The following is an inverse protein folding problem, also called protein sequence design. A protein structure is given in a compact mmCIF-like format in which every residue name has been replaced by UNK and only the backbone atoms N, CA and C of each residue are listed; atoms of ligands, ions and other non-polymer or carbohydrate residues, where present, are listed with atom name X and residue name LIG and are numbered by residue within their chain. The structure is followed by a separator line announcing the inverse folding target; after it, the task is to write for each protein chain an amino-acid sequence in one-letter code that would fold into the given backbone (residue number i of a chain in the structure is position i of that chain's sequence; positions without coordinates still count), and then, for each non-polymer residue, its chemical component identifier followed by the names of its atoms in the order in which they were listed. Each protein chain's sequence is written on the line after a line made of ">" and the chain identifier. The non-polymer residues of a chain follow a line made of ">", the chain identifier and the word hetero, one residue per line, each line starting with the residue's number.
data_IF_584639982854
#
_entry.id   IF_584639982854
#
_cell.length_a   1.000
_cell.length_b   1.000
_cell.length_c   1.000
_cell.angle_alpha   90.00
_cell.angle_beta   90.00
_cell.angle_gamma   90.00
#
_symmetry.space_group_name_H-M   'P 1'
#
loop_
_entity.id
_entity.type
_entity.pdbx_description
1 polymer ?
#
# COMPACT_ATOMS: atom_id res chain seq x y z
N UNK A 1 5.38 14.93 -17.81
CA UNK A 1 3.95 16.05 -17.58
C UNK A 1 4.06 16.59 -16.36
N UNK A 2 3.38 17.93 -16.68
CA UNK A 2 4.01 18.97 -15.05
C UNK A 2 2.99 19.25 -14.38
N UNK A 3 2.82 19.37 -13.41
CA UNK A 3 1.96 19.12 -12.20
C UNK A 3 2.21 19.90 -11.05
N UNK A 4 0.88 20.88 -10.06
CA UNK A 4 1.40 21.51 -9.32
C UNK A 4 0.31 20.61 -7.86
N UNK A 5 2.06 21.07 -6.66
CA UNK A 5 1.55 19.82 -5.43
C UNK A 5 2.05 21.39 -4.62
N UNK A 6 2.06 21.90 -3.41
CA UNK A 6 2.09 23.01 -2.69
C UNK A 6 2.69 24.40 -3.53
N UNK A 7 1.81 24.52 -4.43
CA UNK A 7 2.58 26.05 -5.30
C UNK A 7 3.91 25.28 -5.94
N UNK A 8 4.22 24.40 -5.88
CA UNK A 8 5.76 23.97 -6.47
C UNK A 8 5.19 23.11 -7.74
N UNK A 9 6.30 23.08 -9.08
CA UNK A 9 5.62 22.21 -10.07
C UNK A 9 6.62 21.32 -10.18
N UNK A 10 5.60 20.04 -10.74
CA UNK A 10 6.64 18.77 -10.10
C UNK A 10 6.47 18.18 -11.63
N UNK A 11 8.00 17.77 -12.03
CA UNK A 11 7.24 16.90 -13.16
C UNK A 11 7.73 15.46 -13.15
N UNK A 12 6.90 15.11 -13.41
CA UNK A 12 6.09 13.31 -13.38
C UNK A 12 6.94 12.45 -14.36
N UNK A 13 7.67 11.70 -14.13
CA UNK A 13 8.45 10.87 -15.34
C UNK A 13 8.11 9.36 -15.34
N UNK A 14 7.32 8.73 -16.07
CA UNK A 14 7.07 7.33 -16.40
C UNK A 14 8.56 6.74 -16.33
N UNK A 15 8.55 5.81 -15.73
CA UNK A 15 10.19 4.77 -15.45
C UNK A 15 9.85 3.74 -15.83
N UNK A 16 8.52 3.30 -16.22
CA UNK A 16 8.54 2.05 -16.50
C UNK A 16 6.40 1.60 -17.00
N UNK A 17 6.52 0.29 -17.78
CA UNK A 17 5.01 0.46 -18.15
C UNK A 17 4.88 -0.83 -18.68
N UNK A 18 3.58 -1.08 -19.12
CA UNK A 18 3.08 -2.85 -19.41
C UNK A 18 2.83 -3.73 -18.67
N UNK A 19 2.49 -3.62 -17.53
CA UNK A 19 1.89 -4.22 -16.37
C UNK A 19 0.36 -4.31 -16.45
N UNK A 20 -0.16 -5.14 -15.36
CA UNK A 20 -1.27 -5.56 -15.19
C UNK A 20 -1.85 -4.61 -14.39
N UNK A 21 -2.21 -4.45 -13.04
CA UNK A 21 -2.70 -3.79 -11.86
C UNK A 21 -1.51 -3.96 -11.19
N UNK A 22 -0.55 -2.59 -10.66
CA UNK A 22 0.90 -2.71 -9.99
C UNK A 22 0.37 -2.15 -8.13
N UNK A 23 0.66 -2.99 -7.64
CA UNK A 23 0.64 -2.53 -5.78
C UNK A 23 1.96 -3.03 -5.12
N UNK A 24 1.68 -2.22 -3.85
CA UNK A 24 2.41 -2.52 -2.77
C UNK A 24 3.97 -2.23 -3.70
N UNK A 25 4.15 -0.92 -4.15
CA UNK A 25 5.13 -0.12 -3.80
C UNK A 25 6.37 -0.32 -3.04
N UNK A 26 7.16 -0.41 -3.00
CA UNK A 26 8.63 -1.05 -1.59
C UNK A 26 9.61 -0.52 -2.08
N UNK A 27 10.13 0.97 -1.17
CA UNK A 27 11.76 0.92 -1.64
C UNK A 27 12.74 0.05 -0.70
N UNK A 28 13.57 -0.53 -1.23
CA UNK A 28 14.45 -1.68 -0.65
C UNK A 28 15.29 -0.95 -0.48
N UNK A 29 16.27 -1.54 0.74
CA UNK A 29 17.41 -0.95 1.53
C UNK A 29 18.63 -0.74 0.17
N UNK A 30 18.40 -1.82 -1.03
CA UNK A 30 19.36 -1.62 -1.84
C UNK A 30 19.36 -0.84 -3.11
N UNK A 31 18.19 0.53 -2.91
CA UNK A 31 18.53 1.38 -3.65
C UNK A 31 16.79 1.08 -4.81
N UNK A 32 16.56 -0.45 -4.76
CA UNK A 32 15.41 -1.19 -5.90
C UNK A 32 14.23 -0.79 -5.61
N UNK A 33 13.35 -0.31 -6.44
CA UNK A 33 11.71 0.09 -6.29
C UNK A 33 11.28 -1.20 -6.09
N UNK A 34 11.01 -2.12 -5.39
CA UNK A 34 9.89 -3.49 -5.70
C UNK A 34 8.32 -3.25 -5.65
N UNK A 35 7.76 -3.68 -6.57
CA UNK A 35 6.24 -3.79 -6.93
C UNK A 35 5.77 -5.13 -7.07
N UNK A 36 4.40 -5.68 -6.92
CA UNK A 36 3.67 -6.41 -7.23
C UNK A 36 2.75 -6.34 -8.54
N UNK A 37 2.76 -7.03 -9.18
CA UNK A 37 1.69 -6.82 -9.93
C UNK A 37 0.44 -8.00 -10.01
N UNK A 38 -0.95 -7.18 -9.83
CA UNK A 38 -1.89 -7.62 -8.81
C UNK A 38 -2.91 -9.10 -10.01
N UNK A 39 -2.74 -9.34 -10.53
CA UNK A 39 -3.46 -9.48 -12.08
C UNK A 39 -2.88 -10.36 -12.35
N UNK A 40 -1.29 -10.00 -13.29
CA UNK A 40 -0.63 -10.77 -13.70
C UNK A 40 0.38 -12.31 -12.82
N UNK A 41 0.41 -11.06 -11.63
CA UNK A 41 1.32 -12.13 -10.56
C UNK A 41 2.73 -12.02 -10.29
N UNK A 42 3.45 -12.21 -9.01
CA UNK A 42 4.69 -11.70 -9.66
C UNK A 42 4.92 -10.90 -8.50
N UNK A 43 6.32 -10.51 -7.92
CA UNK A 43 6.52 -9.41 -7.40
C UNK A 43 7.90 -8.88 -8.40
N UNK A 44 8.66 -7.64 -8.43
CA UNK A 44 9.59 -6.99 -9.10
C UNK A 44 10.31 -6.35 -8.37
N UNK A 45 11.42 -5.82 -9.18
CA UNK A 45 12.36 -4.73 -8.23
C UNK A 45 13.09 -4.31 -9.94
N UNK A 46 12.70 -3.10 -9.73
CA UNK A 46 13.07 -1.71 -10.30
C UNK A 46 14.66 -1.21 -10.17
N UNK A 47 15.76 -1.79 -10.70
CA UNK A 47 17.33 -0.24 -10.77
C UNK A 47 16.61 1.16 -11.14
N UNK A 48 17.98 1.68 -10.52
CA UNK A 48 18.23 3.56 -10.96
C UNK A 48 18.44 3.05 -12.42
N UNK A 49 18.49 2.51 -13.20
CA UNK A 49 18.77 2.19 -14.75
C UNK A 49 17.58 1.58 -15.34
N UNK A 50 16.51 1.29 -14.93
CA UNK A 50 15.65 1.00 -15.29
C UNK A 50 15.49 -0.67 -15.52
N UNK A 51 16.23 -1.30 -14.96
CA UNK A 51 16.42 -3.06 -15.51
C UNK A 51 15.32 -3.67 -14.54
N UNK A 52 14.70 -4.13 -15.00
CA UNK A 52 13.51 -4.79 -14.21
C UNK A 52 14.01 -6.41 -13.91
N UNK A 53 13.56 -6.85 -12.68
CA UNK A 53 14.44 -8.04 -12.47
C UNK A 53 12.72 -8.94 -11.74
N UNK A 54 12.58 -10.02 -11.68
CA UNK A 54 11.55 -10.93 -11.41
C UNK A 54 12.34 -11.68 -9.75
N UNK A 55 11.59 -10.59 -8.47
CA UNK A 55 12.05 -11.02 -7.48
C UNK A 55 11.32 -12.38 -6.79
N UNK A 56 9.84 -12.37 -7.13
CA UNK A 56 8.83 -13.57 -6.42
C UNK A 56 8.15 -13.75 -7.77
N UNK A 57 7.70 -15.37 -8.27
CA UNK A 57 7.47 -15.79 -9.90
C UNK A 57 5.96 -15.79 -9.32
N UNK A 58 4.65 -15.63 -9.91
CA UNK A 58 3.47 -15.75 -10.11
C UNK A 58 2.57 -16.24 -8.77
N UNK A 59 2.67 -15.14 -8.06
CA UNK A 59 1.89 -14.92 -7.20
C UNK A 59 1.08 -14.06 -7.11
N UNK A 60 -0.60 -14.28 -7.30
CA UNK A 60 -1.43 -13.30 -7.70
C UNK A 60 -1.90 -12.66 -6.22
N UNK A 61 -2.68 -11.42 -6.38
CA UNK A 61 -3.63 -10.88 -5.25
C UNK A 61 -2.43 -10.35 -4.30
N UNK A 62 -1.19 -9.85 -4.89
CA UNK A 62 -0.51 -9.03 -3.89
C UNK A 62 -0.59 -8.14 -3.76
N UNK A 63 -0.99 -7.31 -2.49
CA UNK A 63 -1.36 -5.78 -2.13
C UNK A 63 -0.57 -5.40 -1.42
N UNK A 64 0.22 -5.95 -0.40
CA UNK A 64 0.87 -5.58 0.45
C UNK A 64 2.67 -6.24 0.26
N UNK A 65 3.20 -5.55 0.13
CA UNK A 65 4.90 -5.94 0.70
C UNK A 65 5.74 -5.03 1.99
N UNK A 66 6.49 -5.63 2.38
CA UNK A 66 7.43 -5.17 3.87
C UNK A 66 8.51 -6.19 3.61
N UNK A 67 9.82 -5.44 4.15
CA UNK A 67 11.37 -5.91 4.67
C UNK A 67 11.13 -6.80 5.54
N UNK A 68 11.76 -7.56 5.96
CA UNK A 68 11.82 -8.56 7.10
C UNK A 68 13.37 -8.27 8.03
N UNK A 69 13.25 -8.40 8.94
CA UNK A 69 14.69 -8.06 9.46
C UNK A 69 16.07 -9.14 9.33
N UNK A 70 15.77 -10.41 9.09
CA UNK A 70 16.69 -11.19 8.44
C UNK A 70 16.23 -11.51 6.98
N UNK A 71 16.11 -10.73 6.49
CA UNK A 71 16.11 -10.81 4.84
C UNK A 71 14.70 -11.15 4.67
N UNK A 72 14.66 -10.80 2.95
CA UNK A 72 13.79 -11.48 2.73
C UNK A 72 12.49 -10.24 2.42
N UNK A 73 10.94 -10.87 2.42
CA UNK A 73 9.64 -10.15 2.08
C UNK A 73 9.10 -10.82 2.87
N UNK A 74 8.22 -9.97 3.35
CA UNK A 74 6.57 -10.45 3.47
C UNK A 74 5.88 -10.05 2.39
N UNK A 75 5.08 -10.93 2.26
CA UNK A 75 3.69 -10.65 0.80
C UNK A 75 2.76 -11.05 1.54
N UNK A 76 1.73 -10.42 1.08
CA UNK A 76 -0.13 -10.71 0.98
C UNK A 76 -0.77 -11.45 0.07
N UNK A 77 -1.65 -11.02 -0.17
CA UNK A 77 -2.63 -12.12 -1.41
C UNK A 77 -3.45 -12.95 -0.35
N UNK A 78 -3.21 -14.46 -0.90
CA UNK A 78 -4.51 -15.51 -0.47
C UNK A 78 -3.62 -15.66 0.98
N UNK A 79 -2.44 -15.17 1.56
CA UNK A 79 -2.22 -15.24 2.94
C UNK A 79 -1.04 -14.39 3.18
N UNK A 80 -0.68 -13.98 4.32
CA UNK A 80 0.82 -13.39 4.70
C UNK A 80 1.56 -14.64 5.06
N UNK A 81 2.72 -14.38 4.35
CA UNK A 81 4.16 -14.96 3.80
C UNK A 81 5.24 -14.26 4.09
N UNK A 82 6.08 -14.74 5.10
CA UNK A 82 7.59 -14.98 4.97
C UNK A 82 8.57 -15.34 3.42
N UNK A 83 8.78 -14.47 2.79
CA UNK A 83 9.84 -15.77 1.54
C UNK A 83 10.93 -14.90 1.15
N UNK A 84 12.04 -16.03 1.23
CA UNK A 84 13.51 -14.95 1.19
C UNK A 84 14.04 -16.44 0.44
N UNK A 85 14.32 -16.25 -1.38
CA UNK A 85 14.51 -16.85 -2.22
C UNK A 85 13.69 -17.83 -2.34
N UNK A 86 13.91 -19.10 -2.31
CA UNK A 86 13.36 -20.05 -2.29
C UNK A 86 12.53 -20.61 -0.77
N UNK A 87 12.68 -19.72 0.43
CA UNK A 87 12.32 -20.31 1.40
C UNK A 87 10.95 -19.67 1.48
N UNK A 88 9.72 -20.16 1.93
CA UNK A 88 8.11 -19.63 2.05
C UNK A 88 7.93 -20.56 3.29
N UNK A 89 7.27 -19.35 4.38
CA UNK A 89 6.61 -19.52 5.26
C UNK A 89 5.19 -18.74 5.52
N UNK A 90 4.17 -19.28 5.34
CA UNK A 90 2.99 -18.74 6.44
C UNK A 90 3.33 -18.23 7.55
N UNK A 91 2.68 -16.93 7.56
CA UNK A 91 2.45 -16.34 8.63
C UNK A 91 1.20 -16.35 9.49
N UNK A 92 0.11 -16.08 8.59
CA UNK A 92 -1.14 -16.37 8.53
C UNK A 92 -2.25 -16.60 7.31
N UNK A 93 -3.03 -17.75 7.81
CA UNK A 93 -3.46 -18.31 6.85
C UNK A 93 -4.76 -17.15 6.57
N UNK A 94 -5.72 -17.56 5.83
CA UNK A 94 -6.83 -16.87 5.11
C UNK A 94 -8.23 -18.17 6.41
N UNK A 95 -9.21 -17.47 7.12
CA UNK A 95 -9.83 -18.23 8.06
C UNK A 95 -11.39 -17.60 7.16
N UNK A 96 -11.84 -18.20 6.50
CA UNK A 96 -13.18 -17.82 5.95
C UNK A 96 -14.48 -18.05 7.00
N UNK A 97 -14.07 -18.85 8.32
CA UNK A 97 -15.49 -18.90 9.43
C UNK A 97 -15.03 -17.73 10.34
N UNK A 98 -14.17 -16.67 10.24
CA UNK A 98 -13.71 -15.78 10.69
C UNK A 98 -13.96 -14.51 9.40
N UNK A 99 -14.85 -14.65 8.52
CA UNK A 99 -15.00 -13.64 6.82
C UNK A 99 -13.51 -12.61 6.85
N UNK A 100 -12.68 -13.81 7.15
CA UNK A 100 -11.46 -13.26 6.36
C UNK A 100 -10.94 -14.28 5.05
N UNK A 101 -10.83 -13.76 3.79
CA UNK A 101 -10.82 -14.23 2.55
C UNK A 101 -9.38 -14.51 1.69
N UNK A 102 -9.07 -13.74 2.26
CA UNK A 102 -7.65 -13.02 1.37
C UNK A 102 -7.02 -11.51 2.29
N UNK A 103 -5.71 -10.99 2.06
CA UNK A 103 -4.91 -10.19 2.70
C UNK A 103 -5.19 -8.90 1.30
N UNK A 104 -4.84 -7.78 1.39
CA UNK A 104 -4.38 -6.33 1.11
C UNK A 104 -3.02 -6.02 1.50
N UNK A 105 -3.37 -4.89 1.44
CA UNK A 105 -2.35 -4.24 2.10
C UNK A 105 -1.90 -4.11 3.15
N UNK A 106 -0.65 -4.11 3.66
CA UNK A 106 -0.01 -4.19 5.01
C UNK A 106 0.82 -2.77 5.33
N UNK A 107 1.08 -2.66 7.18
CA UNK A 107 2.09 -1.86 7.49
C UNK A 107 2.79 -2.21 8.62
N UNK A 108 3.91 -1.49 9.05
CA UNK A 108 4.85 -2.67 9.93
C UNK A 108 4.77 -1.43 11.00
N UNK A 109 4.83 -1.69 12.47
CA UNK A 109 4.76 -0.99 13.54
C UNK A 109 6.31 -0.62 13.70
N UNK A 110 6.28 0.44 14.76
CA UNK A 110 7.38 0.87 15.19
C UNK A 110 8.32 -0.49 15.64
N UNK A 111 7.69 -1.32 16.32
CA UNK A 111 8.07 -2.70 16.78
C UNK A 111 8.55 -4.21 16.04
N UNK A 112 8.06 -3.82 14.87
CA UNK A 112 8.34 -5.12 13.82
C UNK A 112 7.03 -6.29 13.98
N UNK A 113 5.95 -5.42 14.46
CA UNK A 113 4.63 -6.24 13.92
C UNK A 113 3.74 -5.96 12.99
N UNK A 114 3.40 -7.34 12.38
CA UNK A 114 2.74 -6.77 11.14
C UNK A 114 1.12 -6.20 11.28
N UNK A 115 0.48 -5.19 10.43
CA UNK A 115 -0.54 -5.02 10.42
C UNK A 115 -1.28 -5.05 9.18
N UNK A 116 -1.95 -5.56 8.92
CA UNK A 116 -3.27 -5.99 7.64
C UNK A 116 -3.95 -6.36 7.46
N UNK A 117 -4.65 -5.19 6.34
CA UNK A 117 -6.11 -5.36 5.67
C UNK A 117 -6.81 -7.02 5.30
N UNK A 118 -7.35 -7.19 6.14
CA UNK A 118 -8.16 -8.66 5.27
C UNK A 118 -8.75 -7.90 4.60
N UNK A 119 -9.55 -9.11 4.28
CA UNK A 119 -10.96 -9.15 2.90
C UNK A 119 -11.73 -9.93 3.10
N UNK A 120 -13.34 -9.72 3.07
CA UNK A 120 -14.56 -10.79 2.78
C UNK A 120 -14.82 -10.40 1.69
N UNK A 121 -13.88 -10.73 0.23
CA UNK A 121 -14.66 -10.91 -1.25
C UNK A 121 -14.94 -11.73 -1.38
N UNK A 122 -16.01 -12.75 -1.68
CA UNK A 122 -15.76 -13.60 -2.31
C UNK A 122 -15.52 -13.94 -3.77
N UNK A 123 -14.74 -15.25 -3.97
CA UNK A 123 -14.32 -15.26 -6.01
C UNK A 123 -15.02 -14.46 -6.34
N UNK A 124 -14.19 -13.76 -7.60
CA UNK A 124 -15.22 -13.16 -8.78
C UNK A 124 -16.83 -13.14 -9.37
N UNK A 125 -17.56 -13.60 -8.40
CA UNK A 125 -18.87 -13.52 -9.34
C UNK A 125 -19.52 -12.16 -9.53
N UNK A 126 -20.48 -12.09 -10.78
CA UNK A 126 -21.33 -10.73 -10.55
C UNK A 126 -21.95 -10.14 -9.79
N UNK A 127 -22.19 -10.86 -8.39
CA UNK A 127 -22.92 -10.43 -7.44
C UNK A 127 -22.07 -10.23 -6.00
N UNK A 128 -20.77 -10.20 -5.91
CA UNK A 128 -19.45 -10.35 -4.67
C UNK A 128 -19.80 -9.02 -4.48
N UNK A 129 -20.22 -8.31 -3.49
CA UNK A 129 -20.02 -6.56 -2.97
C UNK A 129 -19.05 -7.20 -1.61
N UNK A 130 -18.27 -6.63 -1.03
CA UNK A 130 -17.47 -6.80 -0.48
C UNK A 130 -18.20 -6.66 0.89
N UNK A 131 -17.96 -7.65 2.09
CA UNK A 131 -18.81 -8.01 3.50
C UNK A 131 -17.51 -7.02 4.48
N UNK A 132 -17.82 -6.84 5.42
CA UNK A 132 -17.63 -6.27 6.73
C UNK A 132 -16.13 -7.31 6.88
N UNK A 133 -14.57 -7.28 7.14
CA UNK A 133 -13.66 -7.84 7.83
C UNK A 133 -12.98 -7.09 8.21
N UNK A 134 -11.73 -7.07 8.68
CA UNK A 134 -10.71 -7.14 10.03
C UNK A 134 -9.33 -5.92 9.48
N UNK A 135 -9.08 -5.35 10.31
CA UNK A 135 -7.26 -5.42 9.84
C UNK A 135 -7.13 -5.64 11.73
N UNK A 136 -5.97 -6.68 11.02
CA UNK A 136 -5.12 -7.98 12.24
C UNK A 136 -3.79 -7.41 12.17
N UNK A 137 -3.39 -7.59 13.49
CA UNK A 137 -2.36 -7.63 14.02
C UNK A 137 -1.22 -8.98 13.81
N UNK A 138 -0.58 -9.23 13.31
CA UNK A 138 0.76 -10.36 13.15
C UNK A 138 1.29 -10.03 14.75
N UNK A 139 1.39 -10.73 15.66
CA UNK A 139 2.06 -10.80 17.05
C UNK A 139 3.78 -10.88 16.62
N UNK A 140 4.63 -10.51 17.29
CA UNK A 140 6.26 -11.32 17.09
C UNK A 140 6.21 -12.87 17.44
N UNK A 141 5.64 -13.14 18.34
CA UNK A 141 5.30 -13.94 19.16
C UNK A 141 4.36 -15.34 17.85
N UNK A 142 3.70 -14.18 16.84
CA UNK A 142 3.17 -15.23 15.79
C UNK A 142 1.53 -15.32 15.97
N UNK A 143 1.39 -15.17 16.78
CA UNK A 143 -0.25 -14.43 17.46
C UNK A 143 -0.95 -13.83 16.95
N UNK A 144 -2.38 -13.72 16.70
CA UNK A 144 -2.74 -12.90 16.05
C UNK A 144 -3.86 -12.21 16.76
N UNK A 145 -3.96 -10.94 16.64
CA UNK A 145 -4.87 -9.86 17.08
C UNK A 145 -5.88 -9.28 16.04
N UNK A 146 -7.09 -8.94 16.34
CA UNK A 146 -7.74 -7.92 16.01
C UNK A 146 -8.13 -6.52 16.29
N UNK A 147 -7.32 -5.40 15.69
CA UNK A 147 -7.07 -4.40 15.56
C UNK A 147 -8.23 -3.03 15.55
N UNK A 148 -9.10 -3.48 14.21
CA UNK A 148 -10.27 -2.98 13.85
C UNK A 148 -11.31 -4.22 13.19
N UNK A 149 -12.49 -3.79 13.33
CA UNK A 149 -13.45 -4.81 12.96
C UNK A 149 -14.22 -3.65 12.07
N UNK A 150 -15.56 -3.89 11.39
CA UNK A 150 -16.40 -3.14 9.80
C UNK A 150 -15.49 -2.60 9.14
N UNK A 151 -14.41 -3.17 8.59
CA UNK A 151 -13.81 -2.45 7.31
C UNK A 151 -13.59 -3.37 5.80
N UNK A 152 -14.60 -2.36 4.59
CA UNK A 152 -15.58 -3.30 3.90
C UNK A 152 -14.08 -3.56 3.00
N UNK A 153 -13.40 -2.97 2.68
CA UNK A 153 -12.08 -3.05 1.58
C UNK A 153 -10.90 -2.69 2.21
N UNK A 154 -10.79 -2.97 2.98
CA UNK A 154 -8.83 -2.75 3.30
C UNK A 154 -7.86 -2.50 2.40
N UNK A 155 -7.31 -1.20 1.84
CA UNK A 155 -6.29 -1.06 0.98
C UNK A 155 -5.33 0.16 2.19
N UNK A 156 -4.39 1.21 1.35
CA UNK A 156 -3.82 1.73 2.24
C UNK A 156 -3.06 1.99 3.82
N UNK A 157 -2.74 1.48 4.32
CA UNK A 157 -2.41 1.39 5.60
C UNK A 157 -0.64 1.57 5.84
N UNK A 158 -0.82 2.97 6.88
CA UNK A 158 0.69 3.40 7.22
C UNK A 158 0.00 3.69 8.95
N UNK A 159 1.25 3.75 9.63
CA UNK A 159 1.07 4.72 10.91
C UNK A 159 1.92 6.26 10.25
N UNK A 160 1.13 7.13 11.44
CA UNK A 160 1.40 8.39 11.52
C UNK A 160 3.05 8.51 11.73
N UNK A 161 3.89 9.41 11.66
CA UNK A 161 5.03 9.68 12.20
C UNK A 161 5.49 9.63 13.13
N UNK A 162 4.57 9.97 14.50
CA UNK A 162 5.02 9.38 15.57
C UNK A 162 4.40 8.57 15.67
N UNK A 163 3.29 7.39 15.45
CA UNK A 163 3.17 5.90 15.53
C UNK A 163 2.10 6.34 16.34
N UNK A 164 1.44 7.49 16.60
CA UNK A 164 0.19 7.67 17.66
C UNK A 164 -1.05 7.50 16.93
N UNK A 165 -1.17 7.17 15.38
CA UNK A 165 -2.41 6.80 14.45
C UNK A 165 -2.27 6.23 13.39
N UNK A 166 -3.02 4.85 13.48
CA UNK A 166 -3.08 3.99 12.67
C UNK A 166 -3.64 4.39 11.59
N UNK A 167 -3.72 4.72 10.09
CA UNK A 167 -4.38 5.42 9.14
C UNK A 167 -4.76 3.92 8.07
N UNK A 168 -6.34 4.01 7.86
CA UNK A 168 -6.17 3.15 6.83
C UNK A 168 -7.41 3.85 5.90
N UNK A 169 -7.15 3.23 4.20
CA UNK A 169 -8.13 3.62 3.56
C UNK A 169 -9.06 2.10 3.43
N UNK A 170 -10.06 2.97 3.60
CA UNK A 170 -11.47 1.77 3.11
C UNK A 170 -12.16 2.42 1.52
N UNK A 171 -11.63 1.68 0.32
CA UNK A 171 -12.03 2.27 -0.92
C UNK A 171 -13.23 1.36 -0.73
N UNK A 172 -14.12 0.94 -0.69
CA UNK A 172 -15.18 0.27 -0.90
C UNK A 172 -16.37 1.45 -0.27
N UNK A 173 -15.97 2.21 0.59
CA UNK A 173 -16.41 3.05 1.59
C UNK A 173 -15.84 4.83 0.86
N UNK A 174 -15.10 4.79 0.28
CA UNK A 174 -14.18 6.11 -0.68
C UNK A 174 -13.70 6.61 0.78
N UNK A 175 -12.97 6.30 1.81
CA UNK A 175 -12.60 7.44 2.60
C UNK A 175 -11.18 6.69 3.19
N UNK A 176 -10.77 7.97 4.37
CA UNK A 176 -9.41 7.10 5.42
C UNK A 176 -9.47 8.20 6.64
N UNK A 177 -9.73 6.32 6.67
CA UNK A 177 -9.87 6.74 8.34
C UNK A 177 -8.53 6.64 9.33
N UNK A 178 -8.95 7.09 10.90
CA UNK A 178 -7.83 7.51 11.50
C UNK A 178 -8.33 6.81 12.36
N UNK A 179 -7.21 5.76 13.42
CA UNK A 179 -7.59 5.27 14.85
C UNK A 179 -6.13 6.17 15.44
N UNK A 180 -6.49 6.73 16.77
CA UNK A 180 -5.63 6.93 17.86
C UNK A 180 -5.23 5.45 18.25
N UNK A 181 -3.73 5.26 18.42
CA UNK A 181 -2.91 3.68 18.52
C UNK A 181 -2.92 4.10 20.59
N UNK A 182 -3.66 3.23 21.44
CA UNK A 182 -3.68 3.66 23.02
C UNK A 182 -2.48 2.97 23.24
N UNK A 183 -2.13 3.33 24.76
CA UNK A 183 -1.14 3.13 25.48
C UNK A 183 -0.85 1.65 25.78
N UNK A 184 -1.94 0.29 25.45
CA UNK A 184 -1.62 -0.94 25.44
C UNK A 184 -0.96 -1.38 23.85
N UNK A 185 -0.92 -0.47 22.82
CA UNK A 185 -0.75 -0.42 21.70
C UNK A 185 -2.23 -1.01 20.91
N UNK A 186 -3.71 -1.11 21.35
CA UNK A 186 -4.46 -0.85 21.06
C UNK A 186 -5.14 0.16 19.89
N UNK A 187 -6.12 0.09 19.16
CA UNK A 187 -6.63 1.11 18.56
C UNK A 187 -8.06 1.51 19.42
N UNK A 188 -8.43 3.27 19.35
CA UNK A 188 -9.25 3.77 19.84
C UNK A 188 -10.06 4.17 19.01
N UNK A 189 -11.31 4.69 19.32
CA UNK A 189 -12.35 4.86 18.43
C UNK A 189 -11.77 5.68 16.93
N UNK A 190 -11.99 4.94 15.65
CA UNK A 190 -11.92 5.67 14.37
C UNK A 190 -12.61 6.80 14.80
N UNK A 191 -12.16 7.68 13.32
CA UNK A 191 -12.44 8.87 13.08
C UNK A 191 -12.08 9.42 11.61
N UNK A 192 -13.18 9.93 11.20
CA UNK A 192 -12.78 10.06 9.25
C UNK A 192 -12.28 10.96 8.85
N UNK A 193 -11.58 11.20 8.54
CA UNK A 193 -10.52 12.11 8.06
C UNK A 193 -10.56 12.57 6.82
N UNK A 194 -10.71 11.76 5.78
CA UNK A 194 -11.20 12.17 4.27
C UNK A 194 -11.88 11.69 3.79
N UNK A 195 -12.97 11.39 2.64
CA UNK A 195 -13.59 11.25 1.62
C UNK A 195 -13.63 11.81 0.22
N UNK A 196 -13.66 10.71 -0.49
CA UNK A 196 -13.91 11.04 -2.07
C UNK A 196 -15.13 10.69 -2.63
N UNK A 197 -16.05 11.46 -3.37
CA UNK A 197 -17.01 11.26 -4.01
C UNK A 197 -16.72 10.65 -5.41
N UNK A 198 -15.92 11.45 -6.16
CA UNK A 198 -15.44 10.84 -7.27
C UNK A 198 -14.42 10.57 -7.72
N UNK A 199 -13.74 10.14 -6.84
CA UNK A 199 -12.80 8.69 -6.86
C UNK A 199 -12.40 7.52 -5.44
N UNK A 200 -11.42 6.43 -6.03
CA UNK A 200 -11.22 5.64 -5.29
C UNK A 200 -10.07 5.85 -4.81
N UNK A 201 -9.94 6.41 -3.09
CA UNK A 201 -9.16 5.98 -2.82
C UNK A 201 -8.00 4.87 -2.65
N UNK A 202 -7.09 4.80 -2.49
CA UNK A 202 -6.25 3.26 -2.79
C UNK A 202 -5.07 2.93 -1.49
N UNK A 203 -3.92 2.93 -2.05
CA UNK A 203 -2.72 3.31 -1.40
C UNK A 203 -2.10 4.46 -0.19
N UNK A 204 -1.54 4.37 0.21
CA UNK A 204 -1.28 5.71 0.87
C UNK A 204 0.38 5.37 1.71
N UNK A 205 1.21 6.84 1.92
CA UNK A 205 2.69 6.80 2.05
C UNK A 205 2.43 7.83 2.72
N UNK A 206 3.30 8.41 4.00
CA UNK A 206 3.54 9.27 4.86
C UNK A 206 5.01 9.78 4.64
N UNK A 207 4.88 11.30 4.63
CA UNK A 207 6.08 12.30 4.70
C UNK A 207 6.55 12.43 6.20
N UNK A 208 7.86 12.61 5.98
CA UNK A 208 8.56 13.18 7.29
C UNK A 208 7.75 14.62 8.30
N UNK A 209 7.34 15.03 7.76
CA UNK A 209 6.71 16.34 8.44
C UNK A 209 4.70 16.07 8.18
N UNK A 210 4.80 14.73 8.57
CA UNK A 210 2.94 13.68 8.35
C UNK A 210 2.22 14.36 7.40
N UNK A 211 2.48 14.87 6.66
CA UNK A 211 1.69 15.14 5.81
C UNK A 211 1.25 13.17 4.82
N UNK A 212 -0.30 13.05 4.36
CA UNK A 212 -0.59 12.05 3.89
C UNK A 212 -0.92 12.11 2.45
N UNK A 213 0.12 10.89 1.72
CA UNK A 213 0.46 11.09 0.38
C UNK A 213 -1.07 9.68 0.29
N UNK A 214 -2.19 10.18 -0.76
CA UNK A 214 -2.99 9.40 -1.03
C UNK A 214 -3.34 8.81 -2.48
N UNK A 215 -3.34 7.82 -3.19
CA UNK A 215 -3.40 7.33 -4.48
C UNK A 215 -4.68 7.04 -4.63
N UNK A 216 -5.07 7.88 -5.48
CA UNK A 216 -6.76 7.97 -6.17
C UNK A 216 -6.99 7.49 -7.32
N UNK A 217 -7.49 6.61 -7.35
CA UNK A 217 -8.45 5.89 -9.06
C UNK A 217 -9.07 6.70 -9.30
N UNK A 218 -9.83 7.18 -10.47
CA UNK A 218 -10.93 8.04 -11.17
C UNK A 218 -11.51 7.56 -12.41
N UNK A 219 -12.57 7.84 -12.51
CA UNK A 219 -13.75 6.57 -13.90
C UNK A 219 -12.50 7.26 -15.13
N UNK A 220 -11.78 7.88 -15.65
CA UNK A 220 -11.39 8.33 -16.57
C UNK A 220 -9.79 9.20 -16.35
N UNK A 221 -8.96 8.91 -17.02
CA UNK A 221 -7.65 10.32 -16.90
C UNK A 221 -8.11 11.32 -17.09
N UNK A 222 -7.15 12.20 -15.70
CA UNK A 222 -6.35 11.88 -14.75
C UNK A 222 -6.58 11.13 -14.03
N UNK A 223 -5.75 9.78 -12.93
CA UNK A 223 -5.93 9.58 -11.58
C UNK A 223 -4.97 10.45 -10.73
N UNK A 224 -4.90 10.52 -9.63
CA UNK A 224 -4.84 11.70 -8.80
C UNK A 224 -3.63 10.96 -7.38
N UNK A 225 -3.09 11.53 -7.29
CA UNK A 225 -2.33 11.66 -5.87
C UNK A 225 -2.75 13.09 -5.00
N UNK A 226 -3.06 12.62 -3.91
CA UNK A 226 -3.59 13.76 -3.16
C UNK A 226 -2.31 13.97 -1.13
N UNK A 227 -2.02 15.29 -1.69
CA UNK A 227 -1.06 15.16 -0.19
C UNK A 227 -2.19 15.92 0.46
N UNK A 228 -2.64 15.04 2.13
CA UNK A 228 -3.14 15.93 2.79
C UNK A 228 -2.66 16.42 4.51
N UNK A 229 -2.67 17.22 4.94
CA UNK A 229 -2.15 17.62 6.45
C UNK A 229 -2.69 16.72 7.11
N UNK A 230 -2.05 16.18 8.51
CA UNK A 230 -1.92 15.13 9.37
C UNK A 230 -3.97 15.20 9.73
N UNK A 231 -4.33 16.38 10.05
CA UNK A 231 -5.43 16.59 10.16
C UNK A 231 -6.54 16.38 8.96
N UNK A 232 -6.43 16.19 7.86
CA UNK A 232 -7.15 15.50 6.62
C UNK A 232 -7.56 16.39 5.77
N UNK A 233 -7.11 17.73 5.83
CA UNK A 233 -7.13 18.82 5.03
C UNK A 233 -6.35 18.95 3.92
N UNK A 234 -6.65 18.83 2.34
CA UNK A 234 -5.81 18.77 1.59
C UNK A 234 -5.23 20.11 1.58
N UNK A 235 -3.85 19.65 1.11
CA UNK A 235 -2.63 20.20 0.88
C UNK A 235 -2.37 20.62 -1.01
N UNK A 236 -2.72 19.67 -1.22
CA UNK A 236 -2.39 19.90 -2.87
C UNK A 236 -2.45 18.34 -3.56
N UNK A 237 -2.60 18.30 -4.74
CA UNK A 237 -2.84 16.95 -5.51
C UNK A 237 -1.72 16.80 -6.75
N UNK A 238 -1.00 15.77 -7.12
CA UNK A 238 -0.59 15.70 -8.73
C UNK A 238 -1.54 14.50 -9.69
N UNK A 239 -1.56 15.35 -10.67
CA UNK A 239 -2.35 14.44 -11.53
C UNK A 239 -1.44 13.52 -12.48
N UNK A 240 -1.95 11.99 -12.46
CA UNK A 240 -1.06 11.24 -12.91
C UNK A 240 -1.93 10.93 -14.24
N UNK A 241 -1.41 10.65 -15.91
CA UNK A 241 -1.67 10.40 -16.84
C UNK A 241 -2.35 8.53 -16.54
N UNK A 242 -2.89 8.23 -15.99
CA UNK A 242 -3.44 7.04 -15.99
C UNK A 242 -4.49 7.01 -14.65
N UNK A 243 -5.81 6.82 -15.32
CA UNK A 243 -7.00 6.31 -14.25
C UNK A 243 -6.60 6.08 -12.77
N UNK A 244 -6.22 4.85 -13.03
CA UNK A 244 -6.24 4.20 -11.91
C UNK A 244 -4.61 4.41 -11.47
N UNK A 245 -4.64 5.30 -10.28
CA UNK A 245 -3.70 5.22 -9.73
C UNK A 245 -4.21 4.70 -8.35
N UNK A 246 -2.81 3.38 -8.02
CA UNK A 246 -3.13 2.48 -6.91
C UNK A 246 -2.54 2.44 -5.71
N UNK A 247 -0.96 3.08 -6.24
CA UNK A 247 -0.31 3.37 -4.37
C UNK A 247 1.01 4.16 -4.78
N UNK A 248 1.46 4.58 -4.40
CA UNK A 248 2.64 5.41 -3.56
C UNK A 248 3.35 5.13 -2.80
N UNK A 249 4.62 5.05 -2.90
CA UNK A 249 5.60 4.89 -1.69
C UNK A 249 6.59 6.10 -2.25
N UNK A 250 7.57 6.00 -0.65
CA UNK A 250 8.56 7.15 -0.89
C UNK A 250 9.59 6.49 -1.38
N UNK A 251 11.10 6.83 -1.77
CA UNK A 251 12.02 5.91 -2.52
C UNK A 251 13.56 6.76 -2.30
N UNK A 252 14.55 6.59 -3.21
CA UNK A 252 15.69 7.14 -3.75
C UNK A 252 16.91 7.48 -2.15
N UNK A 253 17.82 7.95 -2.53
CA UNK A 253 18.81 7.57 -1.84
C UNK A 253 18.55 8.51 -0.50
N UNK A 254 17.64 9.21 -0.47
CA UNK A 254 16.98 10.65 0.64
C UNK A 254 15.56 10.57 0.94
N UNK A 255 15.06 9.30 0.09
CA UNK A 255 13.71 9.63 0.10
C UNK A 255 12.55 10.47 -0.01
N UNK A 256 13.44 11.08 -0.73
CA UNK A 256 12.50 12.19 -1.84
C UNK A 256 11.74 11.83 -2.96
N UNK A 257 12.39 10.87 -3.52
CA UNK A 257 11.62 10.93 -4.56
C UNK A 257 9.78 9.90 -4.20
N UNK A 258 9.05 10.39 -4.93
CA UNK A 258 7.95 9.67 -4.67
C UNK A 258 7.10 8.99 -5.92
N UNK A 259 7.46 7.69 -6.00
CA UNK A 259 6.74 6.73 -6.74
C UNK A 259 5.42 6.54 -6.44
N UNK A 260 4.61 6.13 -7.95
CA UNK A 260 3.61 6.34 -7.88
C UNK A 260 2.94 5.35 -8.92
N UNK A 261 2.66 4.28 -8.32
CA UNK A 261 2.24 3.12 -9.22
C UNK A 261 0.88 2.95 -9.96
N UNK A 262 0.49 2.50 -10.87
CA UNK A 262 -0.99 2.60 -11.56
C UNK A 262 -1.30 1.34 -12.26
N UNK A 263 -2.76 0.77 -12.84
CA UNK A 263 -2.58 -0.10 -12.69
C UNK A 263 -3.82 -0.21 -14.20
N UNK A 264 -4.56 -1.19 -15.02
CA UNK A 264 -4.69 -1.06 -16.23
C UNK A 264 -5.66 -2.29 -16.27
N UNK A 265 -6.94 -2.47 -16.52
CA UNK A 265 -8.31 -3.81 -16.80
C UNK A 265 -7.90 -3.87 -18.20
N UNK A 266 -7.43 -4.70 -19.05
CA UNK A 266 -7.59 -4.40 -20.25
C UNK A 266 -6.03 -5.10 -21.00
N UNK A 267 -6.30 -5.52 -22.61
CA UNK A 267 -4.76 -5.25 -23.45
C UNK A 267 -4.91 -4.28 -24.32
N UNK A 268 -3.69 -3.45 -23.96
CA UNK A 268 -2.97 -2.28 -24.73
C UNK A 268 -1.24 -2.64 -24.31
N UNK A 269 -0.98 -1.85 -24.76
CA UNK A 269 0.42 -1.26 -24.78
C UNK A 269 1.03 -0.15 -23.74
N UNK A 270 0.27 0.27 -23.47
CA UNK A 270 0.48 1.39 -22.53
C UNK A 270 0.88 0.37 -21.06
N UNK A 271 -0.45 -0.08 -20.69
CA UNK A 271 -0.52 -1.32 -19.39
C UNK A 271 -0.20 -0.54 -17.81
N UNK A 272 -0.27 -0.96 -16.84
CA UNK A 272 0.07 -0.38 -15.96
C UNK A 272 1.41 -0.18 -15.75
N UNK A 273 1.53 1.21 -15.01
CA UNK A 273 2.90 2.45 -15.10
C UNK A 273 3.45 2.43 -13.43
N UNK A 274 4.95 2.64 -13.43
CA UNK A 274 5.00 3.23 -12.21
C UNK A 274 5.74 4.69 -12.82
N UNK A 275 5.50 5.73 -12.34
CA UNK A 275 5.65 7.09 -12.46
C UNK A 275 6.58 7.35 -11.30
N UNK A 276 7.63 8.70 -11.51
CA UNK A 276 8.49 9.06 -10.33
C UNK A 276 8.58 10.50 -10.46
N UNK A 277 8.25 11.49 -9.10
CA UNK A 277 8.81 12.81 -8.94
C UNK A 277 9.34 13.12 -7.77
N UNK A 278 10.25 13.82 -7.51
CA UNK A 278 10.95 14.57 -6.82
C UNK A 278 10.11 15.13 -6.04
N UNK A 279 9.26 14.86 -4.72
CA UNK A 279 9.69 16.11 -3.91
C UNK A 279 10.35 16.72 -2.84
N UNK A 280 9.59 17.95 -2.07
CA UNK A 280 10.34 18.90 -1.31
C UNK A 280 10.07 18.11 0.31
N UNK A 281 9.52 17.24 0.65
CA UNK A 281 9.31 16.37 1.89
C UNK A 281 9.86 15.18 1.49
N UNK A 282 10.63 14.50 2.05
CA UNK A 282 11.50 13.09 2.07
C UNK A 282 9.69 12.31 3.07
N UNK A 283 10.05 10.86 2.75
CA UNK A 283 9.18 10.10 3.13
C UNK A 283 10.24 9.58 4.62
N UNK A 284 9.35 8.60 5.05
CA UNK A 284 10.36 8.24 6.50
C UNK A 284 10.86 6.88 6.15
N UNK A 285 12.16 6.54 6.92
CA UNK A 285 12.86 4.88 6.92
C UNK A 285 11.66 4.27 7.55
N UNK A 286 11.32 2.76 6.73
CA UNK A 286 10.29 1.87 6.78
C UNK A 286 10.55 0.79 8.21
N UNK A 287 10.05 0.56 8.99
CA UNK A 287 10.35 -0.22 10.07
C UNK A 287 9.98 -1.88 9.65
N UNK A 288 11.63 -3.08 9.52
CA UNK A 288 11.05 -4.53 8.69
C UNK A 288 10.34 -4.90 10.40
N UNK A 289 9.62 -5.73 9.84
CA UNK A 289 8.64 -6.99 10.10
C UNK A 289 10.16 -8.02 11.15
N UNK A 290 9.52 -8.18 12.05
CA UNK A 290 10.23 -8.93 13.29
C UNK A 290 9.95 -10.26 13.59
N UNK A 291 8.91 -11.16 13.16
CA UNK A 291 7.68 -11.90 13.64
C UNK A 291 9.06 -13.01 13.15
N UNK A 292 9.38 -13.78 14.71
CA UNK A 292 9.61 -14.96 14.27
C UNK A 292 9.52 -16.10 12.93
N UNK A 293 10.32 -16.32 11.93
CA UNK A 293 10.28 -17.76 11.47
C UNK A 293 10.64 -18.60 11.76
N UNK A 294 9.46 -19.07 12.32
CA UNK A 294 9.73 -20.64 13.58
C UNK A 294 9.81 -21.69 12.48
#
# INVERSE_FOLDING_TARGET
>A
MTVKVLGNVYIVHRIASGFGILEAPFHAAEGRLLFSDVLRGGVYSIGADGGVETVIEHRRGIGGLAAHEQGGLIVTGRNVSWKHGLDSRVLLEADPERDVRSFNDLTVDGRGRICVGALNLDPPTPEGSPRPSHVLRIELDGSVTVLADDVLFANGLAFSADGKTLLLIDSARRCLWAFPVDEGDGLGSRRLLASWESATPDGLAISADGAIWVALATAQAPGLVVALEPGGRERGRLEVPAPMVTNVCFGGADLADLYVVTGHVGAGADGGAIYKTRVGVPGLPLTPARIAPA
#
